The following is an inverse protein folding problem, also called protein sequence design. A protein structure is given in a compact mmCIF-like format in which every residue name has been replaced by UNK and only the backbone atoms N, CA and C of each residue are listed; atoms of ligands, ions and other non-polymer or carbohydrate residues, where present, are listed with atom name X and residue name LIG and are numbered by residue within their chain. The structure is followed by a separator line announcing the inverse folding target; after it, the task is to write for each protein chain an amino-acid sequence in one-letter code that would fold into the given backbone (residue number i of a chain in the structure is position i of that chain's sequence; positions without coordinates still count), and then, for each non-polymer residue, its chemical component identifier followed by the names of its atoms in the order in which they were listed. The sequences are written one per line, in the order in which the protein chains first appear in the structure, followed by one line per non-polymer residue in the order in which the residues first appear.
data_IF_670004894909
#
_entry.id   IF_670004894909
#
_cell.length_a   1.000
_cell.length_b   1.000
_cell.length_c   1.000
_cell.angle_alpha   90.00
_cell.angle_beta   90.00
_cell.angle_gamma   90.00
#
_symmetry.space_group_name_H-M   'P 1'
#
loop_
_entity.id
_entity.type
_entity.pdbx_description
1 polymer ?
#
# COMPACT_ATOMS: atom_id res chain seq x y z
N UNK A 1 4.50 -64.10 -34.99
CA UNK A 1 3.31 -64.01 -34.24
C UNK A 1 3.20 -63.53 -33.19
N UNK A 2 2.88 -62.23 -32.19
CA UNK A 2 2.56 -61.93 -30.79
C UNK A 2 3.90 -61.51 -30.44
N UNK A 3 4.20 -60.44 -29.33
CA UNK A 3 3.43 -59.17 -29.44
C UNK A 3 4.39 -57.91 -28.38
N UNK A 4 4.01 -57.22 -28.95
CA UNK A 4 4.15 -55.47 -28.34
C UNK A 4 4.17 -56.00 -26.86
N UNK A 5 5.15 -55.00 -26.11
CA UNK A 5 5.57 -54.87 -24.81
C UNK A 5 6.74 -53.16 -25.05
N UNK A 6 5.87 -52.46 -25.26
CA UNK A 6 6.96 -50.86 -25.31
C UNK A 6 6.57 -50.83 -23.85
N UNK A 7 7.36 -51.04 -22.72
CA UNK A 7 7.09 -50.15 -21.76
C UNK A 7 7.37 -48.82 -21.97
N UNK A 8 6.52 -47.90 -22.65
CA UNK A 8 6.58 -46.18 -22.04
C UNK A 8 6.61 -46.06 -20.50
N UNK A 9 7.62 -46.13 -19.71
CA UNK A 9 7.53 -45.28 -18.71
C UNK A 9 7.07 -44.15 -18.63
N UNK A 10 5.99 -43.67 -18.43
CA UNK A 10 5.24 -42.24 -18.12
C UNK A 10 5.52 -42.21 -16.97
N UNK A 11 6.88 -41.97 -16.76
CA UNK A 11 7.01 -40.41 -15.68
C UNK A 11 6.31 -39.42 -15.72
N UNK A 12 5.21 -39.34 -14.72
CA UNK A 12 4.02 -38.35 -14.74
C UNK A 12 5.23 -37.37 -14.32
N UNK A 13 5.19 -36.15 -14.79
CA UNK A 13 5.60 -35.25 -13.96
C UNK A 13 4.76 -35.40 -12.45
N UNK A 14 4.93 -34.74 -11.32
CA UNK A 14 3.75 -34.69 -10.40
C UNK A 14 4.05 -33.41 -10.36
N UNK A 15 2.83 -32.79 -10.75
CA UNK A 15 2.74 -31.53 -10.57
C UNK A 15 3.24 -30.89 -9.26
N UNK A 16 4.25 -30.55 -9.35
CA UNK A 16 5.42 -29.41 -8.68
C UNK A 16 4.64 -28.33 -8.34
N UNK A 17 4.07 -27.86 -7.73
CA UNK A 17 2.71 -26.84 -7.10
C UNK A 17 3.85 -26.00 -7.15
N UNK A 18 4.48 -25.30 -7.97
CA UNK A 18 5.44 -24.24 -7.59
C UNK A 18 5.17 -23.32 -6.33
N UNK A 19 5.99 -23.00 -5.88
CA UNK A 19 5.58 -22.08 -4.17
C UNK A 19 5.25 -20.72 -5.08
N UNK A 20 4.37 -19.98 -4.80
CA UNK A 20 4.06 -18.77 -5.36
C UNK A 20 5.04 -17.80 -5.17
N UNK A 21 5.17 -16.45 -5.98
CA UNK A 21 6.00 -15.92 -5.85
C UNK A 21 5.72 -14.70 -4.66
N UNK A 22 6.65 -14.74 -3.51
CA UNK A 22 6.18 -13.90 -2.70
C UNK A 22 6.02 -12.68 -2.78
N UNK A 23 4.71 -12.09 -3.23
CA UNK A 23 4.43 -10.52 -3.01
C UNK A 23 4.15 -9.87 -2.17
N UNK A 24 4.59 -8.61 -1.69
CA UNK A 24 3.66 -7.47 -0.86
C UNK A 24 3.64 -6.73 -1.75
N UNK A 25 2.13 -5.78 -1.48
CA UNK A 25 1.62 -4.80 -1.90
C UNK A 25 1.04 -4.17 -0.55
N UNK A 26 1.18 -2.62 -1.00
CA UNK A 26 0.68 -1.48 -0.13
C UNK A 26 -0.45 -1.27 -0.92
N UNK A 27 -1.63 -0.48 0.17
CA UNK A 27 -2.67 0.36 -0.73
C UNK A 27 -3.05 1.17 0.48
N UNK A 28 -3.05 2.38 0.38
CA UNK A 28 -3.73 3.51 0.93
C UNK A 28 -5.16 3.96 1.03
N UNK A 29 -5.68 3.96 2.40
CA UNK A 29 -7.39 4.95 2.10
C UNK A 29 -7.11 6.14 2.57
N UNK A 30 -8.08 7.18 2.22
CA UNK A 30 -8.23 8.29 3.01
C UNK A 30 -9.27 7.96 3.91
N UNK A 31 -8.82 8.53 5.17
CA UNK A 31 -10.00 8.36 6.50
C UNK A 31 -10.49 9.54 6.65
N UNK A 32 -9.27 10.32 7.01
CA UNK A 32 -9.75 12.16 7.28
C UNK A 32 -9.28 13.06 6.66
N UNK A 33 -9.16 14.41 7.01
CA UNK A 33 -8.24 15.54 6.66
C UNK A 33 -8.79 16.71 7.73
N UNK A 34 -7.84 17.28 8.14
CA UNK A 34 -7.78 18.56 8.74
C UNK A 34 -7.05 19.40 8.03
N UNK A 35 -6.52 20.63 8.81
CA UNK A 35 -6.05 22.26 8.49
C UNK A 35 -4.94 21.71 7.75
N UNK A 36 -4.22 20.77 8.70
CA UNK A 36 -2.12 20.42 8.04
C UNK A 36 -2.29 19.25 7.82
N UNK A 37 -3.30 18.40 7.75
CA UNK A 37 -2.77 16.94 7.52
C UNK A 37 -4.01 16.30 6.96
N UNK A 38 -3.53 15.17 5.73
CA UNK A 38 -5.01 14.02 5.41
C UNK A 38 -3.70 12.58 6.14
N UNK A 39 -5.07 11.67 6.79
CA UNK A 39 -5.22 10.96 7.87
C UNK A 39 -5.05 9.75 6.69
N UNK A 40 -4.78 8.93 6.81
CA UNK A 40 -4.13 7.91 5.58
C UNK A 40 -4.10 6.54 6.38
N UNK A 41 -5.36 5.59 5.89
CA UNK A 41 -5.01 3.79 6.57
C UNK A 41 -4.01 3.36 5.37
N UNK A 42 -3.27 3.19 5.79
CA UNK A 42 -1.87 2.53 4.87
C UNK A 42 -2.28 0.89 5.16
N UNK A 43 -2.36 0.05 4.48
CA UNK A 43 -2.81 -1.43 4.21
C UNK A 43 -1.32 -2.40 3.59
N UNK A 44 -0.96 -2.84 4.33
CA UNK A 44 0.65 -3.76 4.02
C UNK A 44 -0.18 -5.35 3.90
N UNK A 45 0.07 -5.36 2.72
CA UNK A 45 -0.03 -7.06 2.53
C UNK A 45 1.44 -7.94 2.03
N UNK A 46 0.96 -9.16 2.61
CA UNK A 46 2.98 -10.15 2.34
C UNK A 46 1.47 -11.09 2.70
N UNK A 47 1.90 -11.88 1.31
CA UNK A 47 1.34 -13.40 0.95
C UNK A 47 2.72 -14.50 1.94
N UNK A 48 3.78 -14.01 1.88
CA UNK A 48 4.81 -14.81 2.48
C UNK A 48 5.71 -15.73 1.76
N UNK A 49 4.92 -15.75 0.35
CA UNK A 49 5.13 -16.76 -0.52
C UNK A 49 4.70 -18.13 -0.56
N UNK A 50 3.59 -17.92 -0.03
CA UNK A 50 2.40 -19.18 0.09
C UNK A 50 1.29 -18.71 -0.45
N UNK A 51 -0.01 -19.59 -1.08
CA UNK A 51 -1.07 -19.17 -1.89
C UNK A 51 -2.16 -18.79 -0.77
N UNK A 52 -2.00 -19.48 0.08
CA UNK A 52 -2.70 -19.20 0.97
C UNK A 52 -2.64 -18.24 2.43
N UNK A 53 -1.57 -18.13 2.82
CA UNK A 53 -0.77 -17.39 4.04
C UNK A 53 -1.16 -16.10 3.50
N UNK A 54 -1.46 -14.81 4.22
CA UNK A 54 -1.61 -13.54 4.00
C UNK A 54 -1.24 -13.01 4.97
N UNK A 55 -0.72 -11.91 5.66
CA UNK A 55 -0.22 -10.90 6.55
C UNK A 55 -0.75 -10.00 6.53
N UNK A 56 -1.62 -8.80 7.24
CA UNK A 56 -2.35 -7.75 6.72
C UNK A 56 -1.75 -7.12 8.04
N UNK A 57 -1.01 -5.67 7.58
CA UNK A 57 -0.47 -4.63 8.41
C UNK A 57 -1.31 -3.50 8.35
N UNK A 58 -1.86 -2.79 9.38
CA UNK A 58 -2.72 -1.71 9.03
C UNK A 58 -2.03 -0.84 9.82
N UNK A 59 -1.49 0.20 9.18
CA UNK A 59 -0.96 2.06 10.06
C UNK A 59 -1.67 2.77 9.75
N UNK A 60 -2.40 3.90 10.91
CA UNK A 60 -2.76 4.90 10.38
C UNK A 60 -1.25 6.03 10.12
N UNK A 61 -1.37 6.73 9.30
CA UNK A 61 -0.76 8.24 8.91
C UNK A 61 -1.07 9.66 8.82
N UNK A 62 -0.77 10.27 9.36
CA UNK A 62 -0.92 11.61 9.23
C UNK A 62 0.24 12.11 8.62
N UNK A 63 -0.14 12.54 7.25
CA UNK A 63 0.62 13.17 6.20
C UNK A 63 0.46 14.68 6.29
N UNK A 64 1.42 15.62 6.76
CA UNK A 64 1.33 16.86 5.88
C UNK A 64 1.10 17.39 4.49
N UNK A 65 0.11 18.36 4.59
CA UNK A 65 -0.35 18.60 3.05
C UNK A 65 0.52 19.44 2.41
N UNK A 66 0.94 20.44 3.30
CA UNK A 66 2.07 21.10 2.44
C UNK A 66 3.30 20.55 2.37
N UNK A 67 4.34 19.79 3.24
CA UNK A 67 5.81 18.85 2.23
C UNK A 67 4.86 18.03 1.93
N UNK A 68 4.31 17.49 2.34
CA UNK A 68 4.08 15.59 1.79
C UNK A 68 4.47 14.46 2.63
N UNK A 69 4.96 14.95 3.55
CA UNK A 69 5.68 14.15 4.28
C UNK A 69 4.77 13.84 5.62
N UNK A 70 5.37 12.13 6.16
CA UNK A 70 4.41 11.74 6.83
C UNK A 70 5.04 12.40 8.82
N UNK A 71 4.02 12.94 9.26
CA UNK A 71 4.78 13.80 10.98
C UNK A 71 4.67 12.49 11.64
N UNK A 72 3.68 11.39 11.59
CA UNK A 72 2.83 10.80 12.75
C UNK A 72 2.57 8.80 12.13
N UNK A 73 2.97 8.01 12.73
CA UNK A 73 2.52 6.63 12.38
C UNK A 73 1.59 6.03 13.89
N UNK A 74 0.44 5.64 13.48
CA UNK A 74 0.07 4.45 14.96
C UNK A 74 -0.27 3.37 14.09
N UNK A 75 0.07 2.12 14.95
CA UNK A 75 -0.46 0.87 14.68
C UNK A 75 -1.80 0.81 14.78
N UNK A 76 -2.41 0.13 13.79
CA UNK A 76 -3.76 0.12 13.99
C UNK A 76 -4.65 -1.42 14.01
N UNK A 77 -3.72 -2.71 13.32
CA UNK A 77 -4.30 -3.81 12.94
C UNK A 77 -2.80 -4.73 12.47
N UNK A 78 -2.72 -5.79 12.90
CA UNK A 78 -1.69 -6.81 12.20
C UNK A 78 -2.04 -8.03 12.38
N UNK A 79 -2.22 -8.66 11.37
CA UNK A 79 -2.91 -10.13 11.51
C UNK A 79 -2.75 -10.79 10.27
N UNK A 80 -2.71 -12.31 10.57
CA UNK A 80 -2.31 -13.27 9.69
C UNK A 80 -3.40 -14.53 9.39
N UNK A 81 -3.54 -14.32 8.45
CA UNK A 81 -4.32 -15.33 7.48
C UNK A 81 -3.75 -16.46 7.72
N UNK A 82 -3.51 -17.52 7.75
CA UNK A 82 -2.79 -19.07 7.60
C UNK A 82 -3.37 -19.91 6.58
N UNK A 83 -4.76 -19.45 6.38
CA UNK A 83 -5.04 -20.31 5.01
C UNK A 83 -6.32 -21.02 5.09
N UNK A 84 -5.96 -22.46 5.70
CA UNK A 84 -6.72 -23.60 5.88
C UNK A 84 -6.56 -23.53 7.72
N UNK A 85 -7.87 -24.04 7.84
CA UNK A 85 -7.71 -23.89 9.33
C UNK A 85 -6.91 -25.08 9.59
N UNK A 86 -6.09 -24.74 10.76
CA UNK A 86 -4.93 -25.33 11.25
C UNK A 86 -5.38 -26.39 12.28
N UNK A 87 -6.52 -26.17 12.86
CA UNK A 87 -7.73 -27.11 13.46
C UNK A 87 -9.07 -27.51 13.10
N UNK A 88 -9.64 -28.71 12.42
CA UNK A 88 -11.30 -28.59 12.24
C UNK A 88 -12.12 -28.61 13.22
N UNK A 89 -11.84 -28.88 14.54
CA UNK A 89 -12.53 -28.46 15.58
C UNK A 89 -12.01 -26.76 16.55
N UNK A 90 -11.76 -25.81 15.37
CA UNK A 90 -11.81 -24.39 15.36
C UNK A 90 -11.17 -23.53 14.46
N UNK A 91 -12.75 -23.29 13.99
CA UNK A 91 -12.38 -22.80 12.41
C UNK A 91 -11.67 -21.24 12.60
N UNK A 92 -11.66 -20.82 13.71
CA UNK A 92 -11.18 -19.43 13.99
C UNK A 92 -9.57 -19.67 14.19
N UNK A 93 -9.18 -20.05 14.23
CA UNK A 93 -7.64 -20.72 14.41
C UNK A 93 -6.69 -20.94 13.54
N UNK A 94 -7.58 -20.42 11.83
CA UNK A 94 -7.13 -19.76 10.44
C UNK A 94 -6.89 -17.90 10.98
N UNK A 95 -7.28 -17.31 11.65
CA UNK A 95 -6.88 -16.07 11.50
C UNK A 95 -5.88 -15.68 12.81
N UNK A 96 -4.72 -15.31 12.71
CA UNK A 96 -4.14 -14.70 14.19
C UNK A 96 -3.95 -13.38 14.03
N UNK A 97 -3.94 -12.76 15.30
CA UNK A 97 -3.92 -11.65 15.88
C UNK A 97 -2.09 -11.98 16.23
N UNK A 98 -1.27 -11.30 15.48
CA UNK A 98 -0.30 -10.97 16.06
C UNK A 98 0.76 -10.10 17.29
N UNK A 99 -0.52 -9.29 17.90
CA UNK A 99 -0.74 -8.70 18.74
C UNK A 99 0.33 -7.21 18.21
N UNK A 100 -0.56 -6.14 18.94
CA UNK A 100 -0.09 -5.07 19.02
C UNK A 100 -0.06 -3.81 20.21
N UNK A 101 1.12 -3.87 21.60
CA UNK A 101 1.12 -3.21 22.42
C UNK A 101 0.19 -2.43 22.30
N UNK A 102 0.43 -1.08 21.40
CA UNK A 102 0.23 0.18 21.24
C UNK A 102 -0.88 0.27 19.87
N UNK A 103 -1.71 -0.71 19.82
CA UNK A 103 -2.56 -0.44 19.09
C UNK A 103 -3.79 0.57 18.84
N UNK A 104 -3.93 1.29 18.10
CA UNK A 104 -5.20 2.44 17.92
C UNK A 104 -5.73 2.14 17.67
N UNK A 105 -7.14 3.13 18.03
CA UNK A 105 -8.30 2.67 16.80
C UNK A 105 -8.38 4.67 16.21
N UNK A 106 -8.26 3.89 14.91
CA UNK A 106 -8.22 5.35 14.26
C UNK A 106 -9.31 6.02 14.05
N UNK A 107 -10.21 6.05 14.47
CA UNK A 107 -11.47 6.92 14.77
C UNK A 107 -11.22 8.07 15.77
N UNK A 108 -10.57 7.39 16.80
CA UNK A 108 -10.16 8.07 18.45
C UNK A 108 -9.31 9.35 17.78
N UNK A 109 -8.08 8.43 17.04
CA UNK A 109 -6.85 9.50 16.32
C UNK A 109 -7.97 10.69 15.58
N UNK A 110 -8.60 10.52 15.26
CA UNK A 110 -9.40 11.73 14.17
C UNK A 110 -10.00 12.45 15.22
N UNK A 111 -10.61 12.07 16.00
CA UNK A 111 -11.42 12.72 16.95
C UNK A 111 -10.99 13.73 17.55
N UNK A 112 -9.63 13.13 18.34
CA UNK A 112 -8.52 13.63 18.73
C UNK A 112 -7.54 14.61 18.11
N UNK A 113 -7.66 14.65 16.58
CA UNK A 113 -6.86 15.78 15.96
C UNK A 113 -7.89 16.63 15.04
N UNK A 114 -8.92 16.71 16.35
CA UNK A 114 -9.84 17.66 15.19
C UNK A 114 -10.47 17.46 13.64
N UNK A 115 -9.96 16.37 13.17
CA UNK A 115 -10.58 15.77 11.22
C UNK A 115 -11.92 15.76 10.89
N UNK A 116 -12.16 15.67 10.21
CA UNK A 116 -13.16 15.40 9.58
C UNK A 116 -13.00 14.48 8.57
N UNK A 117 -14.23 13.23 8.05
CA UNK A 117 -14.43 12.32 7.14
C UNK A 117 -14.48 13.02 5.99
N UNK A 118 -13.68 12.79 4.93
CA UNK A 118 -13.96 12.90 3.39
C UNK A 118 -15.16 13.32 3.32
N UNK A 119 -15.95 14.28 2.56
CA UNK A 119 -17.48 14.51 2.01
C UNK A 119 -17.74 13.70 0.79
N UNK A 120 -16.50 13.70 0.25
CA UNK A 120 -16.58 14.15 -1.44
C UNK A 120 -16.78 12.02 -1.97
N UNK A 121 -17.64 11.86 -2.65
CA UNK A 121 -17.20 10.46 -3.34
C UNK A 121 -15.64 10.67 -4.38
N UNK A 122 -14.93 10.08 -4.64
CA UNK A 122 -13.72 9.56 -5.25
C UNK A 122 -14.43 10.25 -6.88
N UNK A 123 -13.83 11.26 -7.40
CA UNK A 123 -14.12 11.68 -8.78
C UNK A 123 -12.68 11.79 -8.88
N UNK A 124 -12.25 11.03 -10.53
CA UNK A 124 -11.50 11.07 -11.21
C UNK A 124 -12.45 11.60 -12.56
N UNK A 125 -11.82 13.06 -12.64
CA UNK A 125 -12.46 13.48 -13.80
C UNK A 125 -11.63 12.88 -15.10
N UNK A 126 -12.82 12.55 -16.40
CA UNK A 126 -12.38 12.58 -17.20
C UNK A 126 -11.24 13.28 -18.17
N UNK A 127 -11.36 14.63 -17.40
CA UNK A 127 -10.63 15.56 -18.30
C UNK A 127 -9.24 15.74 -17.44
N UNK A 128 -8.94 15.12 -17.22
CA UNK A 128 -7.32 15.14 -16.62
C UNK A 128 -6.16 14.74 -17.11
N UNK A 129 -5.74 15.78 -17.72
CA UNK A 129 -4.32 15.80 -18.58
C UNK A 129 -2.79 15.65 -17.73
N UNK A 130 -2.67 14.37 -17.84
CA UNK A 130 -1.39 13.88 -16.66
C UNK A 130 -0.67 12.89 -17.67
N UNK A 131 0.97 13.81 -17.38
CA UNK A 131 2.09 12.95 -18.03
C UNK A 131 3.25 12.87 -16.90
N UNK A 132 3.56 11.70 -17.29
CA UNK A 132 5.25 11.46 -16.23
C UNK A 132 6.31 12.02 -17.78
N UNK A 133 6.81 12.85 -17.27
CA UNK A 133 8.16 13.37 -18.56
C UNK A 133 9.44 13.89 -17.65
N UNK A 134 10.61 13.51 -17.91
CA UNK A 134 11.85 14.33 -17.65
C UNK A 134 12.07 14.36 -15.98
N UNK A 135 11.58 13.13 -15.37
CA UNK A 135 11.93 13.03 -13.90
C UNK A 135 10.63 13.39 -12.73
N UNK A 136 9.37 14.18 -13.96
CA UNK A 136 8.45 15.02 -13.52
C UNK A 136 7.09 14.31 -13.44
N UNK A 137 6.16 14.45 -12.63
CA UNK A 137 4.88 13.81 -12.71
C UNK A 137 3.91 15.39 -12.52
N UNK A 138 3.23 15.53 -13.90
CA UNK A 138 2.79 16.84 -14.22
C UNK A 138 0.59 16.39 -14.14
N UNK A 139 -0.37 17.09 -13.90
CA UNK A 139 -1.48 17.37 -13.94
C UNK A 139 -2.06 18.21 -14.04
N UNK A 140 -2.84 18.31 -15.22
CA UNK A 140 -3.42 19.66 -15.38
C UNK A 140 -5.25 19.93 -15.63
N UNK A 141 -5.50 20.76 -14.60
CA UNK A 141 -7.25 20.69 -13.99
C UNK A 141 -7.62 22.11 -14.36
N UNK A 142 -8.98 22.72 -14.82
CA UNK A 142 -9.02 23.72 -15.11
C UNK A 142 -7.98 24.64 -14.87
N UNK A 143 -7.36 24.72 -15.77
CA UNK A 143 -5.95 25.65 -16.59
C UNK A 143 -4.83 25.73 -14.83
N UNK A 144 -5.20 25.28 -13.93
CA UNK A 144 -3.92 25.00 -13.14
C UNK A 144 -3.07 23.75 -13.16
N UNK A 145 -2.07 23.78 -13.41
CA UNK A 145 -0.46 22.69 -13.69
C UNK A 145 -0.55 22.22 -11.78
N UNK A 146 -0.10 21.06 -11.41
CA UNK A 146 -0.02 21.07 -10.74
C UNK A 146 1.22 20.05 -10.80
N UNK A 147 2.27 19.82 -9.82
CA UNK A 147 3.46 19.10 -10.31
C UNK A 147 4.28 18.63 -9.25
N UNK A 148 5.45 17.19 -9.21
CA UNK A 148 6.44 17.10 -8.35
C UNK A 148 7.19 16.32 -9.07
N UNK A 149 8.37 16.35 -8.77
CA UNK A 149 9.36 15.55 -9.10
C UNK A 149 9.61 14.17 -8.32
N UNK A 150 9.58 13.03 -9.41
CA UNK A 150 9.52 11.70 -8.92
C UNK A 150 10.63 11.23 -8.32
N UNK A 151 11.76 11.83 -7.94
CA UNK A 151 12.66 11.59 -7.08
C UNK A 151 12.00 11.82 -5.87
N UNK A 152 12.10 12.75 -5.51
CA UNK A 152 11.54 13.21 -4.15
C UNK A 152 10.39 12.98 -3.58
N UNK A 153 9.54 12.24 -4.43
CA UNK A 153 7.77 11.62 -3.65
C UNK A 153 8.40 10.38 -3.79
N UNK A 154 9.33 9.50 -4.48
CA UNK A 154 9.70 8.34 -4.35
C UNK A 154 11.25 8.61 -2.98
N UNK A 155 11.56 9.22 -2.90
CA UNK A 155 12.23 8.87 -1.42
C UNK A 155 11.19 9.06 -0.45
N UNK A 156 10.19 10.25 -0.22
CA UNK A 156 9.88 10.50 0.92
C UNK A 156 8.77 9.34 1.02
N UNK A 157 8.21 8.34 0.08
CA UNK A 157 7.63 7.15 -0.33
C UNK A 157 8.19 6.16 0.53
N UNK A 158 9.67 5.68 0.49
CA UNK A 158 10.51 5.23 0.63
C UNK A 158 10.88 5.02 2.46
N UNK A 159 11.10 6.49 2.89
CA UNK A 159 11.24 6.78 4.24
C UNK A 159 9.78 6.18 4.87
N UNK A 160 8.51 7.20 3.99
CA UNK A 160 7.34 6.45 5.02
C UNK A 160 7.12 5.00 5.25
N UNK A 161 7.41 4.03 4.13
CA UNK A 161 7.35 2.81 4.22
C UNK A 161 8.27 2.38 5.08
N UNK A 162 9.51 2.92 5.63
CA UNK A 162 10.51 2.31 6.62
C UNK A 162 9.71 3.17 7.86
N UNK A 163 9.16 4.05 7.99
CA UNK A 163 8.36 4.34 9.00
C UNK A 163 7.02 3.86 9.62
N UNK A 164 6.33 2.87 8.55
CA UNK A 164 5.51 2.00 8.86
C UNK A 164 5.76 0.81 9.48
N UNK A 165 6.53 0.14 9.03
CA UNK A 165 7.61 -0.91 9.00
C UNK A 165 8.20 -0.77 10.81
N UNK A 166 8.81 0.36 10.94
CA UNK A 166 8.93 0.67 12.59
C UNK A 166 7.76 0.34 13.31
N UNK A 167 6.40 1.08 13.20
CA UNK A 167 5.24 1.25 14.14
C UNK A 167 4.88 -0.32 13.42
N UNK A 168 4.87 -1.14 12.90
CA UNK A 168 4.29 -2.34 12.84
C UNK A 168 5.67 -3.46 11.79
N UNK A 169 6.46 -3.29 12.95
CA UNK A 169 7.28 -4.56 12.53
C UNK A 169 6.38 -6.27 12.00
N UNK A 170 7.54 -6.46 10.79
CA UNK A 170 7.32 -7.90 10.24
C UNK A 170 7.11 -8.61 11.53
N UNK A 171 5.98 -9.27 11.70
CA UNK A 171 6.28 -10.55 12.95
C UNK A 171 6.74 -11.68 12.23
N UNK A 172 7.98 -11.78 12.34
CA UNK A 172 8.73 -13.23 11.88
C UNK A 172 8.67 -14.06 13.42
N UNK A 173 8.24 -15.53 12.65
CA UNK A 173 7.78 -16.73 12.67
C UNK A 173 7.36 -18.06 12.38
N UNK A 174 6.93 -19.25 13.14
CA UNK A 174 6.45 -19.95 11.84
C UNK A 174 5.08 -19.60 11.69
N UNK A 175 5.10 -20.15 10.20
CA UNK A 175 3.94 -20.19 9.37
C UNK A 175 3.40 -20.64 9.46
N UNK A 176 4.37 -21.91 8.99
CA UNK A 176 4.12 -23.51 9.17
C UNK A 176 4.89 -24.51 10.05
N UNK A 177 4.59 -25.96 10.02
CA UNK A 177 5.67 -26.98 10.55
C UNK A 177 6.97 -26.90 9.88
N UNK A 178 8.01 -25.66 10.18
CA UNK A 178 9.29 -26.30 9.93
C UNK A 178 10.31 -25.96 9.15
N UNK A 179 9.64 -24.41 8.39
CA UNK A 179 10.01 -23.94 7.95
C UNK A 179 10.06 -22.21 8.54
N UNK A 180 11.45 -22.07 8.69
CA UNK A 180 11.93 -20.64 9.19
C UNK A 180 11.61 -19.77 8.38
N UNK A 181 10.99 -18.49 8.49
CA UNK A 181 10.79 -16.97 8.08
C UNK A 181 11.86 -16.68 7.85
N UNK A 182 11.82 -16.08 6.61
CA UNK A 182 12.94 -14.93 6.30
C UNK A 182 12.65 -14.14 6.57
N UNK A 183 13.72 -13.10 7.65
CA UNK A 183 13.65 -12.16 8.49
C UNK A 183 13.93 -10.77 7.10
N UNK A 184 14.36 -11.01 5.85
CA UNK A 184 14.11 -10.19 5.06
C UNK A 184 12.74 -9.78 4.56
N UNK A 185 12.48 -8.29 4.61
CA UNK A 185 11.47 -7.70 4.67
C UNK A 185 11.45 -7.32 3.08
N UNK A 186 10.47 -7.85 2.43
CA UNK A 186 10.24 -7.96 1.15
C UNK A 186 9.90 -6.39 0.45
N UNK A 187 8.99 -5.68 1.34
CA UNK A 187 8.90 -4.44 1.24
C UNK A 187 9.88 -3.73 0.65
N UNK A 188 11.27 -4.07 1.14
CA UNK A 188 11.98 -3.49 0.12
C UNK A 188 13.07 -3.81 -0.59
N UNK A 189 12.45 -5.04 -1.28
CA UNK A 189 13.11 -5.72 -2.16
C UNK A 189 13.37 -5.30 -3.41
N UNK A 190 12.63 -4.27 -3.58
CA UNK A 190 12.68 -3.43 -5.08
C UNK A 190 12.33 -1.95 -4.24
N UNK A 191 13.12 -0.78 -5.36
CA UNK A 191 13.25 0.33 -5.06
C UNK A 191 11.75 1.03 -5.35
N UNK A 192 11.01 1.69 -4.69
CA UNK A 192 10.02 2.66 -5.26
C UNK A 192 10.27 3.16 -6.55
N UNK A 193 9.17 2.99 -7.42
CA UNK A 193 9.44 3.53 -8.86
C UNK A 193 8.13 4.16 -9.03
N UNK A 194 8.07 5.24 -9.26
CA UNK A 194 6.54 6.22 -10.12
C UNK A 194 7.17 6.35 -11.20
N UNK A 195 6.64 5.63 -12.37
CA UNK A 195 6.94 5.81 -13.88
C UNK A 195 5.55 5.98 -14.65
N UNK A 196 5.37 5.71 -16.13
CA UNK A 196 4.56 6.13 -16.77
C UNK A 196 3.52 4.98 -16.98
N UNK A 197 3.72 3.98 -16.20
CA UNK A 197 2.95 2.27 -15.14
C UNK A 197 1.59 2.64 -14.48
N UNK A 198 2.12 3.71 -13.78
CA UNK A 198 1.22 4.43 -12.60
C UNK A 198 0.52 5.55 -12.95
N UNK A 199 -1.21 4.72 -12.62
CA UNK A 199 -2.50 5.44 -12.88
C UNK A 199 -2.75 6.13 -11.95
N UNK A 200 -3.19 7.78 -11.92
CA UNK A 200 -4.33 8.49 -11.34
C UNK A 200 -5.86 7.73 -10.94
N UNK A 201 -5.56 7.32 -9.66
CA UNK A 201 -6.96 6.08 -9.31
C UNK A 201 -7.85 6.93 -8.71
N UNK A 202 -7.67 8.33 -7.68
CA UNK A 202 -8.20 9.27 -7.34
C UNK A 202 -7.84 10.64 -7.10
N UNK A 203 -8.49 11.67 -7.30
CA UNK A 203 -8.45 12.70 -6.91
C UNK A 203 -9.30 13.26 -5.77
N UNK A 204 -8.62 14.52 -4.87
CA UNK A 204 -9.44 14.71 -3.75
C UNK A 204 -8.74 16.21 -4.12
N UNK A 205 -9.76 17.47 -4.16
CA UNK A 205 -9.85 18.66 -3.92
C UNK A 205 -9.68 19.08 -2.36
N UNK A 206 -8.92 19.44 -2.14
CA UNK A 206 -8.26 19.77 -0.58
C UNK A 206 -9.42 21.09 -0.16
N UNK A 207 -9.81 21.05 0.44
CA UNK A 207 -10.67 22.77 0.70
C UNK A 207 -9.22 23.44 1.02
N UNK A 208 -9.49 24.72 0.45
CA UNK A 208 -8.37 26.02 1.44
C UNK A 208 -8.85 26.37 2.53
N UNK A 209 -7.69 26.30 3.52
CA UNK A 209 -8.35 26.58 5.09
C UNK A 209 -6.70 27.51 5.21
N UNK A 210 -6.17 27.56 4.63
CA UNK A 210 -4.76 28.42 4.81
C UNK A 210 -4.57 29.67 4.14
N UNK A 211 -3.70 30.23 3.96
CA UNK A 211 -3.48 31.36 3.15
C UNK A 211 -2.27 31.16 1.88
N UNK A 212 -2.42 29.53 2.27
CA UNK A 212 -1.74 29.47 0.93
C UNK A 212 -1.87 28.91 -0.46
N UNK A 213 -3.36 29.13 -0.32
CA UNK A 213 -3.66 29.32 -1.97
C UNK A 213 -4.60 28.91 -2.65
N UNK A 214 -5.33 28.82 -3.76
CA UNK A 214 -6.56 28.18 -4.13
C UNK A 214 -6.73 26.65 -4.28
N UNK A 215 -5.10 26.06 -4.34
CA UNK A 215 -5.73 24.75 -5.39
C UNK A 215 -4.40 23.73 -4.51
N UNK A 216 -4.44 22.61 -3.16
CA UNK A 216 -3.80 21.48 -3.33
C UNK A 216 -5.09 20.71 -3.41
N UNK A 217 -4.43 19.54 -4.24
CA UNK A 217 -4.89 18.38 -4.85
C UNK A 217 -4.18 17.28 -3.85
N UNK A 218 -4.84 16.02 -3.83
CA UNK A 218 -4.46 15.21 -2.93
C UNK A 218 -5.10 13.72 -4.09
N UNK A 219 -4.23 13.26 -4.86
CA UNK A 219 -4.14 11.81 -6.07
C UNK A 219 -3.37 10.51 -5.02
N UNK A 220 -4.31 9.65 -5.71
CA UNK A 220 -4.36 8.40 -5.64
C UNK A 220 -3.28 7.72 -6.64
N UNK A 221 -2.13 7.31 -6.38
CA UNK A 221 -1.27 6.35 -7.60
C UNK A 221 -1.12 5.10 -7.61
N UNK A 222 -1.97 4.66 -8.24
CA UNK A 222 -1.72 3.20 -8.35
C UNK A 222 -0.71 2.94 -9.47
N UNK A 223 0.45 2.15 -8.89
CA UNK A 223 1.62 1.57 -9.63
C UNK A 223 1.51 -0.38 -9.64
N UNK A 224 1.28 -0.56 -10.82
CA UNK A 224 1.61 -2.50 -11.17
C UNK A 224 2.45 -2.09 -11.51
N UNK A 225 3.66 -2.74 -10.83
CA UNK A 225 4.36 -3.30 -10.10
C UNK A 225 4.03 -5.25 -10.07
N UNK A 226 4.89 -5.81 -10.98
CA UNK A 226 4.36 -7.57 -10.49
C UNK A 226 4.97 -7.88 -9.40
N UNK A 227 5.82 -7.75 -8.50
CA UNK A 227 6.52 -8.00 -7.30
C UNK A 227 5.86 -7.05 -6.48
N UNK A 228 5.65 -5.69 -6.58
CA UNK A 228 5.06 -4.87 -5.36
C UNK A 228 4.54 -4.21 -6.13
N UNK A 229 3.08 -4.35 -5.91
CA UNK A 229 2.01 -3.39 -6.21
C UNK A 229 1.84 -2.27 -5.39
N UNK A 230 2.01 -1.04 -5.78
CA UNK A 230 1.39 0.04 -4.38
C UNK A 230 0.15 0.83 -4.59
N UNK A 231 -0.28 1.38 -4.05
CA UNK A 231 -1.74 2.44 -4.68
C UNK A 231 -1.29 3.71 -2.94
N UNK A 232 -0.80 5.05 -3.57
CA UNK A 232 -0.33 5.34 -2.40
C UNK A 232 -0.99 7.03 -3.13
N UNK A 233 -1.39 8.07 -1.76
CA UNK A 233 -1.68 9.35 -1.79
C UNK A 233 -0.65 10.54 -1.71
N UNK A 234 -0.36 10.96 -3.12
CA UNK A 234 0.58 12.15 -3.18
C UNK A 234 -0.33 13.50 -3.10
N UNK A 235 0.31 14.69 -1.92
CA UNK A 235 -0.36 15.67 -1.97
C UNK A 235 0.12 16.73 -3.36
N UNK A 236 -0.35 17.31 -3.67
CA UNK A 236 0.05 18.32 -4.51
C UNK A 236 -0.15 19.83 -4.81
N UNK A 237 0.36 20.81 -4.87
CA UNK A 237 0.31 21.99 -4.89
C UNK A 237 0.28 22.40 -6.02
N UNK A 238 -0.50 22.95 -6.66
CA UNK A 238 -0.32 24.10 -8.26
C UNK A 238 0.84 25.17 -8.01
N UNK A 239 1.62 24.73 -9.47
CA UNK A 239 2.38 25.78 -9.77
C UNK A 239 1.55 27.30 -9.77
N UNK A 240 2.77 28.24 -9.57
CA UNK A 240 1.99 29.54 -9.57
C UNK A 240 2.40 29.82 -11.48
N UNK A 241 1.75 30.03 -12.09
CA UNK A 241 1.56 30.85 -13.71
C UNK A 241 2.35 31.99 -13.01
N UNK A 242 3.59 32.24 -13.62
CA UNK A 242 3.97 33.63 -14.17
C UNK A 242 3.48 34.20 -15.10
#
# INVERSE_FOLDING_TARGET
MRLILALFLLVVPTLSMATPPRIVSVDEDLLAINATHVFILRTISDNHGYHQVNQTDVTLIARNRETGWDDQHWPVLSVRDNGFPTDAADPNSRVTNLGLPERVNPYDVVLWRKAYLPFSPHYVPTDLDVAFSAGRFTLRRNNALHSFELADVQAALEESFAASRKTIPIATGQISSGVAEDDFDYLFAVPVALNETCAVTALYVLPDWSDAGPNQQLIKLDCANEDRPFAVFVPMTAELSD
#
